data_IF_650252801769
#
_entry.id   IF_650252801769
#
_cell.length_a   1.000
_cell.length_b   1.000
_cell.length_c   1.000
_cell.angle_alpha   90.00
_cell.angle_beta   90.00
_cell.angle_gamma   90.00
#
_symmetry.space_group_name_H-M   'P 1'
#
loop_
_entity.id
_entity.type
_entity.pdbx_description
1 polymer ?
#
# COMPACT_ATOMS: atom_id res chain seq x y z
N UNK A 1 -5.63 -8.69 4.61
CA UNK A 1 -4.36 -7.30 5.32
C UNK A 1 -4.43 -7.01 6.23
N UNK A 2 -6.06 -6.31 6.49
CA UNK A 2 -5.90 -5.88 7.93
C UNK A 2 -5.45 -7.04 8.95
N UNK A 3 -6.07 -8.29 9.34
CA UNK A 3 -5.02 -9.11 10.06
C UNK A 3 -4.19 -9.11 10.14
N UNK A 4 -3.19 -9.21 8.84
CA UNK A 4 -1.81 -9.46 9.17
C UNK A 4 -1.24 -7.91 9.41
N UNK A 5 -1.90 -6.49 9.04
CA UNK A 5 -1.09 -5.62 9.41
C UNK A 5 -1.45 -5.22 10.90
N UNK A 6 -2.69 -5.62 11.68
CA UNK A 6 -2.75 -5.37 13.00
C UNK A 6 -1.95 -6.48 13.86
N UNK A 7 -1.30 -7.62 13.42
CA UNK A 7 -0.58 -8.39 14.09
C UNK A 7 0.82 -7.97 14.11
N UNK A 8 1.28 -7.48 12.25
CA UNK A 8 2.93 -6.80 12.78
C UNK A 8 2.66 -5.40 13.51
N UNK A 9 1.73 -4.50 13.56
CA UNK A 9 1.02 -3.65 14.51
C UNK A 9 1.23 -3.75 15.86
N UNK A 10 0.42 -4.73 16.53
CA UNK A 10 0.69 -5.26 17.91
C UNK A 10 2.24 -5.87 18.37
N UNK A 11 2.68 -6.73 17.37
CA UNK A 11 4.01 -7.66 17.74
C UNK A 11 5.41 -6.89 17.57
N UNK A 12 5.22 -6.25 16.20
CA UNK A 12 6.18 -5.43 15.84
C UNK A 12 6.50 -4.20 15.53
N UNK A 13 5.59 -3.35 15.03
CA UNK A 13 5.89 -2.12 14.65
C UNK A 13 5.23 -1.28 16.02
N UNK A 14 4.43 -1.29 16.57
CA UNK A 14 4.01 -0.77 17.78
C UNK A 14 5.59 -0.33 18.57
N UNK A 15 6.21 -1.29 19.01
CA UNK A 15 7.56 -1.24 19.35
C UNK A 15 8.49 -0.84 18.24
N UNK A 16 8.63 -0.62 17.57
CA UNK A 16 9.64 0.32 16.71
C UNK A 16 9.33 1.40 16.85
N UNK A 17 8.36 1.45 15.95
CA UNK A 17 7.54 2.71 16.39
C UNK A 17 8.21 4.05 17.71
N UNK A 18 7.62 3.15 18.83
CA UNK A 18 8.22 3.43 20.08
C UNK A 18 9.64 3.61 20.50
N UNK A 19 10.53 2.96 19.44
CA UNK A 19 11.49 3.28 19.71
C UNK A 19 12.05 3.89 19.09
N UNK A 20 11.59 4.99 18.14
CA UNK A 20 12.34 5.73 17.70
C UNK A 20 12.11 7.36 17.95
N UNK A 21 13.34 7.98 18.02
CA UNK A 21 12.74 9.42 18.20
C UNK A 21 11.82 10.15 17.75
N UNK A 22 11.54 11.04 19.00
CA UNK A 22 9.96 11.78 18.92
C UNK A 22 10.33 13.02 17.53
N UNK A 23 10.23 12.73 16.64
CA UNK A 23 10.58 13.68 15.37
C UNK A 23 9.56 14.07 15.46
N UNK A 24 8.71 15.12 15.47
CA UNK A 24 7.65 16.03 15.25
C UNK A 24 7.47 16.19 13.57
N UNK A 25 6.07 15.67 13.05
CA UNK A 25 5.81 15.31 11.66
C UNK A 25 4.38 16.50 11.82
N UNK A 26 4.54 17.50 10.48
CA UNK A 26 3.32 18.44 10.59
C UNK A 26 1.79 17.58 10.12
N UNK A 27 1.10 18.20 10.84
CA UNK A 27 -0.52 17.40 11.02
C UNK A 27 -1.04 18.58 10.14
N UNK A 28 -0.98 17.92 8.73
CA UNK A 28 -1.54 18.57 7.32
C UNK A 28 -3.05 18.43 7.42
N UNK A 29 -3.87 17.94 8.53
CA UNK A 29 -5.31 18.03 8.73
C UNK A 29 -5.67 19.29 9.47
N UNK A 30 -4.77 18.71 10.48
CA UNK A 30 -5.08 20.74 11.80
C UNK A 30 -4.86 21.27 10.67
N UNK A 31 -3.77 21.88 9.90
CA UNK A 31 -3.49 22.79 9.04
C UNK A 31 -4.62 23.06 8.09
N UNK A 32 -4.89 21.99 7.32
CA UNK A 32 -6.20 22.49 6.54
C UNK A 32 -7.13 22.57 6.97
N UNK A 33 -7.73 22.24 8.16
CA UNK A 33 -8.70 23.16 9.48
C UNK A 33 -8.84 24.27 10.11
N UNK A 34 -7.64 24.50 9.88
CA UNK A 34 -6.96 26.02 10.15
C UNK A 34 -7.20 27.27 8.72
N UNK A 35 -7.60 26.38 7.55
CA UNK A 35 -7.44 27.68 6.72
C UNK A 35 -9.14 27.99 6.78
N UNK A 36 -9.34 29.61 6.70
CA UNK A 36 -10.25 30.15 6.56
C UNK A 36 -11.36 29.82 6.04
N UNK A 37 -12.85 29.70 6.28
CA UNK A 37 -13.41 29.31 5.31
C UNK A 37 -14.08 30.09 4.44
N UNK A 38 -14.62 29.97 3.23
CA UNK A 38 -14.83 30.72 2.38
C UNK A 38 -15.87 31.68 3.16
N UNK A 39 -16.71 31.75 3.51
CA UNK A 39 -17.27 32.78 4.18
C UNK A 39 -16.95 33.76 5.21
N UNK A 40 -15.71 32.96 6.14
CA UNK A 40 -14.82 33.87 6.67
C UNK A 40 -13.75 34.88 5.93
N UNK A 41 -13.52 34.16 4.68
CA UNK A 41 -12.43 35.38 3.88
C UNK A 41 -13.24 36.50 3.43
N UNK A 42 -14.76 36.18 3.14
CA UNK A 42 -15.85 37.23 2.72
C UNK A 42 -15.76 38.05 3.47
N UNK A 43 -15.99 37.09 4.75
CA UNK A 43 -16.60 38.28 6.20
C UNK A 43 -15.07 39.48 6.20
N UNK A 44 -14.16 38.84 6.05
CA UNK A 44 -12.67 39.63 6.12
C UNK A 44 -12.20 40.69 5.22
N UNK A 45 -12.90 40.31 3.78
CA UNK A 45 -12.77 41.25 2.57
C UNK A 45 -14.00 42.41 2.93
N UNK A 46 -15.11 42.17 3.33
CA UNK A 46 -15.67 43.19 3.90
C UNK A 46 -15.89 44.12 5.13
N UNK A 47 -14.73 43.28 5.77
CA UNK A 47 -14.99 44.08 6.98
C UNK A 47 -13.49 45.93 7.02
N UNK A 48 -14.15 46.83 7.56
CA UNK A 48 -13.54 47.81 7.62
C UNK A 48 -12.60 48.27 8.63
N UNK A 49 -12.02 46.55 9.35
CA UNK A 49 -10.60 46.70 9.78
C UNK A 49 -9.94 46.32 9.24
N UNK A 50 -8.38 46.17 9.52
CA UNK A 50 -7.09 46.52 8.60
C UNK A 50 -7.32 44.73 8.35
N UNK A 51 -6.99 44.10 7.07
CA UNK A 51 -6.87 42.91 6.54
C UNK A 51 -6.13 42.06 7.29
N UNK A 52 -6.20 41.17 8.26
CA UNK A 52 -5.69 40.30 8.51
C UNK A 52 -4.45 40.13 7.88
N UNK A 53 -3.37 40.16 7.77
CA UNK A 53 -2.46 40.44 6.94
C UNK A 53 -2.23 38.85 6.53
N UNK A 54 -1.91 38.38 5.37
CA UNK A 54 -1.91 37.50 5.08
C UNK A 54 -0.50 36.38 6.19
N UNK A 55 0.26 37.00 6.37
CA UNK A 55 1.02 36.21 7.44
C UNK A 55 0.57 35.88 8.73
N UNK A 56 -0.68 36.81 8.85
CA UNK A 56 -1.61 36.11 10.39
C UNK A 56 -2.69 35.07 10.05
N UNK A 57 -3.06 34.72 8.56
CA UNK A 57 -3.52 33.47 7.85
C UNK A 57 -2.35 32.39 8.25
N UNK A 58 -1.40 33.04 7.62
CA UNK A 58 -0.01 32.26 7.55
C UNK A 58 0.41 31.49 8.59
N UNK A 59 0.42 32.19 9.94
CA UNK A 59 0.95 31.87 10.79
C UNK A 59 0.35 30.88 11.50
N UNK A 60 -1.42 31.05 11.34
CA UNK A 60 -2.39 29.96 12.29
C UNK A 60 -2.10 28.67 11.42
N UNK A 61 -1.62 29.05 10.28
CA UNK A 61 -1.71 27.72 9.72
C UNK A 61 -0.57 27.17 9.95
N UNK A 62 0.74 27.79 10.08
CA UNK A 62 1.64 27.27 10.39
C UNK A 62 1.63 26.52 11.90
N UNK A 63 1.17 27.25 12.91
CA UNK A 63 1.19 27.10 13.92
C UNK A 63 0.23 25.77 14.55
N UNK A 64 -1.24 25.47 14.05
CA UNK A 64 -1.63 24.72 13.55
C UNK A 64 -0.81 23.62 12.95
N UNK A 65 -0.05 23.41 11.48
CA UNK A 65 1.07 22.30 11.52
C UNK A 65 1.66 21.71 12.32
N UNK A 66 2.01 22.66 13.09
CA UNK A 66 3.02 22.21 14.62
C UNK A 66 2.58 22.02 15.60
N UNK A 67 1.47 22.30 16.00
CA UNK A 67 0.87 22.14 17.80
C UNK A 67 0.57 21.13 17.75
N UNK A 68 0.58 19.59 16.87
CA UNK A 68 0.30 18.68 17.00
C UNK A 68 1.46 17.80 17.47
N UNK A 69 1.24 17.61 19.01
CA UNK A 69 2.08 15.98 19.68
C UNK A 69 2.38 15.21 18.24
N UNK A 70 2.37 15.11 17.52
CA UNK A 70 2.74 14.24 15.76
C UNK A 70 3.71 13.50 15.71
N UNK A 71 4.03 12.85 16.31
CA UNK A 71 5.62 12.03 16.22
C UNK A 71 5.21 11.03 15.52
N UNK A 72 6.36 10.76 14.83
CA UNK A 72 6.77 9.41 14.64
C UNK A 72 6.23 8.25 15.36
N UNK A 73 6.65 8.82 16.82
CA UNK A 73 7.09 7.64 17.64
C UNK A 73 5.68 7.42 18.18
N UNK A 74 4.75 8.45 18.14
CA UNK A 74 3.03 8.41 19.06
C UNK A 74 2.05 8.31 17.71
N UNK A 75 2.78 8.14 16.27
CA UNK A 75 1.73 8.08 15.15
C UNK A 75 0.09 6.87 15.59
N UNK A 76 -1.16 7.00 15.28
CA UNK A 76 -1.91 6.04 15.62
C UNK A 76 -2.00 5.27 14.73
N UNK A 77 -2.64 4.13 14.99
CA UNK A 77 -2.58 3.12 13.89
C UNK A 77 -3.53 3.27 12.67
N UNK A 78 -4.22 3.95 13.06
CA UNK A 78 -5.39 4.61 11.74
C UNK A 78 -5.01 5.63 10.86
N UNK A 79 -3.86 6.16 10.96
CA UNK A 79 -2.89 7.27 10.59
C UNK A 79 -2.58 6.82 9.14
N UNK A 80 -3.00 7.05 8.15
CA UNK A 80 -2.42 6.60 6.79
C UNK A 80 -1.15 6.50 6.20
N UNK A 81 -0.65 7.48 6.62
CA UNK A 81 0.82 7.49 6.92
C UNK A 81 2.14 6.37 7.32
N UNK A 82 1.35 5.94 8.48
CA UNK A 82 2.26 4.78 9.48
C UNK A 82 1.36 3.57 8.44
N UNK A 83 0.23 3.68 7.86
CA UNK A 83 -0.15 2.94 6.93
C UNK A 83 0.46 2.24 5.80
N UNK A 84 1.33 3.44 5.51
CA UNK A 84 1.40 3.60 3.90
C UNK A 84 2.93 2.81 4.23
N UNK A 85 3.66 3.46 5.45
CA UNK A 85 5.13 3.21 5.57
C UNK A 85 5.43 1.54 6.22
N UNK A 86 4.29 1.21 6.85
CA UNK A 86 4.47 -0.29 7.67
C UNK A 86 3.65 -1.07 6.33
N UNK A 87 3.15 -0.86 5.66
CA UNK A 87 2.47 -1.52 4.27
C UNK A 87 3.57 -1.96 3.25
N UNK A 88 4.55 -0.87 3.23
CA UNK A 88 5.70 -0.54 2.47
C UNK A 88 6.83 -1.61 3.18
N UNK A 89 7.00 -1.40 4.00
CA UNK A 89 8.21 -2.29 4.94
C UNK A 89 7.32 -3.70 4.86
N UNK A 90 6.38 -4.22 5.20
CA UNK A 90 5.85 -5.61 5.13
C UNK A 90 6.10 -6.10 3.29
N UNK A 91 5.68 -5.46 2.76
CA UNK A 91 5.22 -6.07 1.61
C UNK A 91 6.93 -6.14 1.11
N UNK A 92 7.88 -5.28 1.05
CA UNK A 92 8.98 -5.35 1.02
C UNK A 92 9.86 -5.88 1.38
N UNK A 93 9.87 -6.54 2.54
CA UNK A 93 10.39 -7.45 3.29
C UNK A 93 9.63 -9.04 2.57
N UNK A 94 8.45 -9.18 3.28
CA UNK A 94 7.96 -10.24 2.14
C UNK A 94 8.35 -10.51 0.97
N UNK A 95 8.20 -9.61 -0.27
CA UNK A 95 9.12 -9.68 -1.34
C UNK A 95 10.35 -9.94 -1.32
N UNK A 96 11.45 -9.71 -0.61
CA UNK A 96 12.57 -10.59 -0.42
C UNK A 96 13.28 -11.60 0.19
N UNK A 97 11.97 -12.16 1.31
CA UNK A 97 11.59 -13.11 1.37
C UNK A 97 10.96 -14.29 1.01
N UNK A 98 10.29 -13.86 -0.12
CA UNK A 98 9.07 -15.07 -1.06
C UNK A 98 10.57 -15.19 -2.54
N UNK A 99 11.34 -14.39 -2.49
CA UNK A 99 12.36 -14.08 -3.29
C UNK A 99 13.56 -15.03 -3.27
N UNK A 100 13.88 -14.97 -2.15
CA UNK A 100 15.17 -15.54 -1.67
C UNK A 100 14.85 -17.13 -1.34
N UNK A 101 13.38 -17.32 -0.64
CA UNK A 101 12.71 -18.58 -0.38
C UNK A 101 12.70 -19.06 -1.90
N UNK A 102 11.97 -19.38 -3.06
CA UNK A 102 11.97 -19.73 -4.29
C UNK A 102 13.29 -19.88 -5.08
N UNK A 103 13.90 -18.42 -5.00
CA UNK A 103 15.02 -18.70 -6.11
C UNK A 103 16.26 -18.92 -5.86
N UNK A 104 16.27 -18.98 -4.46
CA UNK A 104 17.42 -19.96 -3.79
C UNK A 104 17.19 -21.67 -4.45
N UNK A 105 16.37 -22.18 -3.98
CA UNK A 105 16.26 -23.69 -4.51
C UNK A 105 15.60 -24.17 -5.69
N UNK A 106 15.32 -22.83 -6.46
CA UNK A 106 14.97 -22.72 -8.27
C UNK A 106 16.81 -23.13 -8.66
N UNK A 107 17.86 -21.92 -7.87
CA UNK A 107 19.33 -22.01 -8.58
C UNK A 107 19.52 -23.57 -8.40
N UNK A 108 19.38 -24.06 -7.24
CA UNK A 108 20.25 -25.19 -6.93
C UNK A 108 19.47 -26.53 -7.48
N UNK A 109 18.30 -26.54 -7.55
CA UNK A 109 17.72 -27.94 -8.24
C UNK A 109 17.08 -27.39 -9.55
N UNK A 110 16.48 -26.39 -10.28
CA UNK A 110 15.97 -26.55 -10.99
C UNK A 110 17.19 -25.96 -12.37
N UNK A 111 17.78 -25.24 -11.69
CA UNK A 111 18.94 -24.12 -12.63
C UNK A 111 19.42 -25.19 -13.55
N UNK A 112 19.73 -25.29 -14.98
CA UNK A 112 21.25 -25.60 -15.83
C UNK A 112 22.21 -24.72 -15.96
N UNK A 113 22.96 -25.67 -14.81
CA UNK A 113 24.53 -24.89 -14.70
C UNK A 113 25.45 -24.87 -15.76
N UNK A 114 24.58 -25.38 -17.33
CA UNK A 114 25.48 -25.01 -18.06
C UNK A 114 25.53 -24.11 -19.03
N UNK A 115 24.42 -23.30 -18.76
CA UNK A 115 23.83 -22.20 -19.22
C UNK A 115 25.28 -21.11 -18.56
N UNK A 116 26.55 -21.36 -17.67
CA UNK A 116 27.07 -20.45 -17.11
C UNK A 116 28.50 -20.36 -18.51
N UNK A 117 28.40 -21.95 -19.17
CA UNK A 117 29.38 -22.19 -20.42
C UNK A 117 28.92 -21.39 -21.64
N UNK A 118 27.84 -20.12 -21.95
CA UNK A 118 27.28 -19.83 -23.25
C UNK A 118 28.15 -18.51 -23.10
N UNK A 119 28.39 -18.00 -24.75
CA UNK A 119 29.55 -17.58 -24.86
C UNK A 119 28.91 -15.83 -24.80
N UNK A 120 27.83 -15.79 -24.29
CA UNK A 120 27.49 -14.38 -23.71
C UNK A 120 27.11 -14.41 -22.22
N UNK A 121 27.65 -15.00 -21.28
CA UNK A 121 27.55 -15.54 -20.18
C UNK A 121 28.16 -14.24 -19.51
N UNK A 122 27.74 -13.10 -18.59
CA UNK A 122 28.18 -12.00 -18.23
C UNK A 122 29.16 -12.56 -16.78
N UNK A 123 29.97 -11.34 -16.99
CA UNK A 123 31.38 -12.03 -15.30
C UNK A 123 30.19 -11.43 -14.31
N UNK A 124 30.41 -12.13 -13.03
CA UNK A 124 29.10 -12.08 -11.82
C UNK A 124 27.88 -12.14 -12.70
N UNK A 125 27.71 -12.78 -13.24
CA UNK A 125 26.15 -12.72 -13.74
C UNK A 125 25.31 -12.89 -12.64
N UNK A 126 25.29 -13.93 -11.85
CA UNK A 126 24.43 -13.91 -10.48
C UNK A 126 24.26 -13.38 -9.74
N UNK A 127 25.72 -12.25 -9.64
CA UNK A 127 25.49 -11.27 -8.75
C UNK A 127 24.35 -10.37 -9.05
N UNK A 128 24.93 -9.86 -10.70
CA UNK A 128 23.82 -8.79 -11.21
C UNK A 128 22.80 -9.49 -11.04
N UNK A 129 22.21 -10.39 -11.62
CA UNK A 129 20.56 -10.69 -11.08
C UNK A 129 19.98 -10.34 -9.90
N UNK A 130 20.87 -10.98 -9.20
CA UNK A 130 20.76 -10.60 -7.33
C UNK A 130 20.45 -8.84 -7.50
N UNK A 131 20.97 -8.44 -7.86
CA UNK A 131 21.43 -6.74 -8.04
C UNK A 131 20.39 -6.08 -8.69
N UNK A 132 20.20 -6.73 -9.65
CA UNK A 132 18.73 -6.21 -10.60
C UNK A 132 17.14 -6.41 -10.04
N UNK A 133 17.36 -7.35 -9.14
CA UNK A 133 16.10 -8.10 -8.36
C UNK A 133 15.78 -6.74 -6.87
N UNK A 134 17.26 -6.35 -6.40
CA UNK A 134 17.20 -5.91 -4.82
C UNK A 134 17.28 -4.52 -5.46
N UNK A 135 17.41 -4.05 -6.71
CA UNK A 135 17.14 -2.59 -7.80
C UNK A 135 15.69 -2.40 -7.70
N UNK A 136 14.74 -3.61 -8.31
CA UNK A 136 13.33 -3.60 -8.92
C UNK A 136 13.16 -3.48 -7.58
N UNK A 137 13.11 -4.59 -6.70
CA UNK A 137 11.89 -5.16 -5.52
C UNK A 137 11.45 -3.74 -4.55
N UNK A 138 12.46 -2.65 -4.43
CA UNK A 138 11.45 -1.62 -3.41
C UNK A 138 10.57 -0.68 -3.90
N UNK A 139 10.93 -0.09 -5.58
CA UNK A 139 10.05 0.24 -6.70
C UNK A 139 8.50 -0.56 -7.13
N UNK A 140 8.83 -1.92 -7.25
CA UNK A 140 7.98 -2.35 -6.94
C UNK A 140 6.86 -2.37 -5.82
N UNK A 141 7.46 -2.30 -4.59
CA UNK A 141 6.65 -2.51 -3.19
C UNK A 141 6.00 -0.94 -3.43
N UNK A 142 6.63 0.04 -4.07
CA UNK A 142 5.93 1.55 -3.32
C UNK A 142 4.67 1.59 -4.93
N UNK A 143 4.94 1.22 -5.86
CA UNK A 143 3.96 0.71 -6.83
C UNK A 143 2.59 -0.12 -6.44
N UNK A 144 3.37 -1.22 -5.57
CA UNK A 144 1.68 -2.33 -5.08
C UNK A 144 1.28 -1.61 -3.92
N UNK A 145 2.03 -0.76 -2.87
CA UNK A 145 1.19 -0.13 -1.56
C UNK A 145 -0.43 0.36 -1.83
N UNK A 146 -0.32 1.28 -2.96
CA UNK A 146 -1.39 2.04 -2.61
C UNK A 146 -2.87 0.86 -3.08
N UNK A 147 -2.68 -0.11 -3.76
CA UNK A 147 -3.10 -1.26 -4.07
C UNK A 147 -3.48 -2.16 -2.72
N UNK A 148 -2.40 -2.10 -2.05
CA UNK A 148 -2.21 -2.66 -0.89
C UNK A 148 -3.39 -2.34 0.42
N UNK A 149 -3.64 -0.87 0.29
CA UNK A 149 -4.10 0.08 1.29
C UNK A 149 -5.41 0.14 0.73
N UNK A 150 -6.17 0.32 -0.54
CA UNK A 150 -7.10 0.76 -1.31
C UNK A 150 -7.97 -0.70 -0.82
N UNK A 151 -7.20 -2.38 -0.90
CA UNK A 151 -7.66 -3.47 -0.30
C UNK A 151 -7.90 -3.87 0.83
N UNK A 152 -6.78 -2.83 1.94
CA UNK A 152 -7.18 -3.13 3.48
C UNK A 152 -8.54 -1.72 3.49
N UNK A 153 -8.75 -0.55 3.23
CA UNK A 153 -9.58 -0.19 3.06
C UNK A 153 -10.91 -0.50 2.28
N UNK A 154 -11.19 -1.13 1.22
CA UNK A 154 -12.34 -2.06 1.18
C UNK A 154 -12.85 -3.05 2.21
N UNK A 155 -11.97 -4.09 2.60
CA UNK A 155 -12.24 -5.22 3.36
C UNK A 155 -12.77 -4.42 4.72
N UNK A 156 -11.79 -3.45 5.30
CA UNK A 156 -12.49 -2.50 6.31
C UNK A 156 -14.19 -2.05 5.59
N UNK A 157 -14.25 -1.43 5.16
CA UNK A 157 -15.25 -1.18 4.31
C UNK A 157 -16.48 -2.33 4.28
N UNK A 158 -16.29 -3.52 3.73
CA UNK A 158 -17.36 -4.75 3.65
C UNK A 158 -17.51 -5.36 4.87
N UNK A 159 -16.61 -5.06 5.99
CA UNK A 159 -17.05 -6.01 7.34
C UNK A 159 -17.59 -5.01 7.88
N UNK A 160 -17.76 -3.65 7.46
CA UNK A 160 -19.09 -2.69 8.42
C UNK A 160 -20.37 -3.23 7.77
N UNK A 161 -20.53 -3.66 6.50
CA UNK A 161 -21.71 -3.74 6.02
C UNK A 161 -21.87 -5.75 5.56
N UNK A 162 -21.01 -6.69 5.81
CA UNK A 162 -21.46 -8.01 6.10
C UNK A 162 -22.42 -8.23 6.78
N UNK A 163 -23.15 -7.77 7.99
CA UNK A 163 -24.32 -8.42 8.14
C UNK A 163 -25.43 -7.79 7.67
N UNK A 164 -25.53 -6.93 6.76
CA UNK A 164 -26.70 -6.85 6.15
C UNK A 164 -26.71 -7.72 4.43
N UNK A 165 -25.04 -7.73 4.19
CA UNK A 165 -24.92 -8.35 2.91
C UNK A 165 -25.17 -10.27 3.17
N UNK A 166 -24.73 -11.16 4.21
CA UNK A 166 -25.08 -12.37 4.55
C UNK A 166 -26.56 -12.34 4.18
N UNK A 167 -27.16 -11.36 4.85
CA UNK A 167 -28.82 -11.45 5.16
C UNK A 167 -29.63 -11.47 3.60
N UNK A 168 -28.97 -10.44 2.91
CA UNK A 168 -29.38 -10.59 1.12
C UNK A 168 -29.03 -11.87 0.80
N UNK A 169 -28.18 -12.28 0.92
CA UNK A 169 -27.33 -13.68 0.37
C UNK A 169 -28.24 -14.74 0.67
N UNK A 170 -28.54 -15.25 1.91
CA UNK A 170 -29.29 -16.10 2.17
C UNK A 170 -30.88 -16.11 2.11
N UNK A 171 -31.31 -14.87 1.41
CA UNK A 171 -32.96 -14.52 0.57
C UNK A 171 -32.53 -14.96 -0.76
N UNK A 172 -31.09 -14.86 -1.16
CA UNK A 172 -30.75 -15.50 -2.62
C UNK A 172 -30.87 -17.41 -2.56
N UNK A 173 -30.11 -17.51 -1.72
CA UNK A 173 -29.82 -18.76 -2.57
C UNK A 173 -30.99 -19.76 -1.29
N UNK A 174 -31.70 -18.97 -0.78
CA UNK A 174 -32.87 -19.66 -0.07
C UNK A 174 -32.54 -21.27 1.07
N UNK A 175 -33.53 -22.47 0.26
CA UNK A 175 -32.48 -23.69 1.04
C UNK A 175 -31.44 -24.11 0.32
N UNK A 176 -31.21 -23.47 -0.58
CA UNK A 176 -29.56 -24.13 -0.55
C UNK A 176 -28.38 -22.84 -0.01
N UNK A 177 -29.00 -21.75 0.79
CA UNK A 177 -28.34 -21.28 1.65
C UNK A 177 -26.95 -22.20 2.58
N UNK A 178 -27.54 -22.71 3.02
CA UNK A 178 -26.67 -23.77 3.99
C UNK A 178 -25.58 -24.46 3.22
N UNK A 179 -25.53 -24.70 2.33
CA UNK A 179 -24.73 -25.57 1.46
C UNK A 179 -23.81 -24.56 0.62
N UNK A 180 -24.68 -23.91 0.36
CA UNK A 180 -23.28 -22.84 -0.47
C UNK A 180 -22.89 -21.50 0.59
N UNK A 181 -22.73 -21.37 0.91
CA UNK A 181 -22.35 -19.92 1.92
C UNK A 181 -21.42 -20.64 2.65
N UNK A 182 -20.82 -21.78 3.57
CA UNK A 182 -19.93 -22.33 3.41
C UNK A 182 -18.98 -22.32 2.70
N UNK A 183 -19.06 -22.70 1.17
CA UNK A 183 -18.37 -22.94 0.52
C UNK A 183 -17.65 -21.18 -0.32
N UNK A 184 -18.58 -20.55 0.07
CA UNK A 184 -18.67 -19.24 -0.66
C UNK A 184 -17.56 -18.38 0.41
N UNK A 185 -17.70 -18.62 1.72
CA UNK A 185 -17.16 -17.90 2.39
C UNK A 185 -15.98 -18.74 3.15
N UNK A 186 -15.65 -19.86 2.73
CA UNK A 186 -14.78 -20.75 3.22
C UNK A 186 -13.33 -20.98 2.55
N UNK A 187 -12.96 -22.24 2.13
CA UNK A 187 -12.15 -22.82 1.11
C UNK A 187 -12.48 -22.65 -0.50
N UNK A 188 -13.56 -22.37 -0.49
CA UNK A 188 -14.34 -22.44 -2.31
C UNK A 188 -14.08 -20.74 -2.47
N UNK A 189 -14.26 -19.73 -1.61
CA UNK A 189 -13.79 -18.47 -1.44
C UNK A 189 -12.02 -18.06 -1.91
N UNK A 190 -11.75 -18.77 -1.13
CA UNK A 190 -10.07 -18.82 -1.59
C UNK A 190 -9.82 -19.47 -2.52
N UNK A 191 -9.91 -20.97 -3.18
CA UNK A 191 -9.65 -21.55 -4.48
C UNK A 191 -10.01 -20.56 -5.37
N UNK A 192 -11.13 -19.88 -5.63
CA UNK A 192 -11.74 -19.04 -6.65
C UNK A 192 -11.01 -17.46 -6.65
N UNK A 193 -10.83 -16.89 -5.30
CA UNK A 193 -9.74 -15.97 -5.01
C UNK A 193 -8.32 -15.82 -5.67
N UNK A 194 -7.84 -17.36 -5.67
CA UNK A 194 -6.60 -17.58 -5.83
C UNK A 194 -6.40 -17.24 -7.38
N UNK A 195 -7.71 -18.14 -8.52
CA UNK A 195 -7.86 -18.10 -9.51
C UNK A 195 -8.20 -16.42 -10.04
N UNK A 196 -8.88 -16.05 -9.58
CA UNK A 196 -9.25 -14.60 -9.71
C UNK A 196 -7.93 -14.09 -9.42
N UNK A 197 -6.92 -14.13 -8.85
CA UNK A 197 -5.83 -12.98 -8.71
C UNK A 197 -5.25 -13.56 -9.65
N UNK A 198 -4.84 -14.76 -10.15
CA UNK A 198 -4.28 -15.15 -11.28
C UNK A 198 -4.51 -14.73 -12.21
N UNK A 199 -5.43 -15.05 -12.80
CA UNK A 199 -6.35 -14.14 -14.33
C UNK A 199 -5.51 -12.61 -14.02
N UNK A 200 -6.33 -11.91 -12.96
CA UNK A 200 -6.26 -10.43 -12.94
C UNK A 200 -4.77 -10.00 -12.94
N UNK A 201 -3.40 -11.15 -12.19
CA UNK A 201 -2.18 -10.35 -12.06
C UNK A 201 -1.93 -10.89 -13.58
N UNK A 202 -2.31 -11.79 -14.18
CA UNK A 202 -1.24 -12.11 -15.70
C UNK A 202 -1.89 -11.25 -17.00
N UNK A 203 -3.28 -11.13 -16.86
CA UNK A 203 -4.16 -10.36 -17.79
C UNK A 203 -3.63 -8.67 -17.37
N UNK A 204 -3.01 -8.45 -16.02
CA UNK A 204 -2.64 -7.00 -15.73
C UNK A 204 -1.17 -6.67 -16.09
N UNK A 205 -0.62 -7.71 -15.80
CA UNK A 205 0.90 -7.91 -16.60
C UNK A 205 1.29 -7.61 -17.98
N UNK A 206 0.18 -8.36 -18.36
CA UNK A 206 0.15 -8.34 -20.00
C UNK A 206 -0.29 -6.82 -20.39
N UNK A 207 -1.31 -6.31 -19.94
CA UNK A 207 -1.57 -5.05 -20.31
C UNK A 207 -0.71 -4.00 -20.29
N UNK A 208 0.25 -4.09 -18.75
CA UNK A 208 1.37 -2.78 -18.54
C UNK A 208 2.38 -3.32 -19.78
N UNK A 209 2.99 -4.79 -19.69
CA UNK A 209 3.89 -4.80 -20.65
C UNK A 209 3.39 -4.17 -22.08
N UNK A 210 2.53 -4.53 -22.65
CA UNK A 210 1.89 -3.46 -23.97
C UNK A 210 1.76 -2.18 -23.35
N UNK A 211 1.49 -1.81 -22.70
CA UNK A 211 1.56 -0.33 -22.65
C UNK A 211 3.04 0.53 -22.26
N UNK A 212 3.81 -0.38 -22.06
CA UNK A 212 5.76 -0.30 -22.04
C UNK A 212 6.20 -0.45 -23.58
N UNK A 213 5.21 -0.79 -24.25
CA UNK A 213 5.92 -1.21 -25.59
C UNK A 213 4.96 0.31 -26.83
N UNK A 214 4.45 0.93 -26.08
CA UNK A 214 3.81 1.97 -26.34
C UNK A 214 4.84 2.98 -27.35
N UNK A 215 4.55 3.79 -28.50
CA UNK A 215 6.19 4.75 -28.70
C UNK A 215 6.48 5.93 -27.69
N UNK A 216 5.67 5.94 -27.23
CA UNK A 216 5.68 7.27 -25.96
C UNK A 216 6.76 6.81 -24.83
N UNK A 217 6.64 5.85 -24.36
CA UNK A 217 6.98 5.06 -23.34
C UNK A 217 8.30 4.03 -23.55
N UNK A 218 8.32 3.85 -24.81
CA UNK A 218 9.37 2.56 -25.13
C UNK A 218 10.69 2.50 -24.61
N UNK A 219 11.19 4.34 -25.35
CA UNK A 219 11.95 4.64 -25.42
C UNK A 219 12.82 4.98 -23.93
N UNK A 220 11.96 5.33 -22.97
CA UNK A 220 12.20 5.82 -21.38
C UNK A 220 12.63 4.53 -20.69
N UNK A 221 11.77 3.60 -20.66
CA UNK A 221 11.06 2.48 -19.76
C UNK A 221 11.27 1.13 -20.10
N UNK A 222 11.34 1.09 -21.36
CA UNK A 222 12.06 -0.59 -22.14
C UNK A 222 13.03 -0.86 -22.75
N UNK A 223 13.52 0.16 -22.98
CA UNK A 223 15.01 0.23 -23.83
C UNK A 223 15.94 0.56 -22.94
#
# INVERSE_FOLDING_TARGET
MDVILDLADEHVFNRVYSSLPAIPLPDLTAAIAALPSWSECLSLANSSSPPRPIAAIAQNVYSALWASNLSLHSLPTDNIFRQILSLYVLTYLGALIMYFAFATPSYFLVFDQNHKKHPKYLKNQIKLEIMMSMKALPNIAVMTVPWLLAAAAAAASAAATAAAENSARAAKFGPLAPLVEPFLDGWGYVAVSIIGFLLFTDMGIYWVHRWLHHPLLYKRLHK
#
